data_IF_424907923657
#
_entry.id   IF_424907923657
#
_cell.length_a   1.000
_cell.length_b   1.000
_cell.length_c   1.000
_cell.angle_alpha   90.00
_cell.angle_beta   90.00
_cell.angle_gamma   90.00
#
_symmetry.space_group_name_H-M   'P 1'
#
loop_
_entity.id
_entity.type
_entity.pdbx_description
1 polymer ?
#
# COMPACT_ATOMS: atom_id res chain seq x y z
N UNK A 1 -4.48 -1.42 15.68
CA UNK A 1 -4.37 -0.97 13.55
C UNK A 1 -4.96 -1.55 13.06
N UNK A 2 -5.78 -1.14 11.99
CA UNK A 2 -6.81 -0.93 11.24
C UNK A 2 -7.70 -2.21 11.19
N UNK A 3 -6.57 -3.17 10.47
CA UNK A 3 -7.12 -4.60 10.39
C UNK A 3 -7.27 -5.80 11.34
N UNK A 4 -7.27 -4.84 12.56
CA UNK A 4 -7.88 -5.56 13.66
C UNK A 4 -9.15 -5.62 13.90
N UNK A 5 -9.56 -4.40 13.32
CA UNK A 5 -11.28 -4.29 13.56
C UNK A 5 -12.04 -4.82 12.78
N UNK A 6 -11.11 -5.93 11.65
CA UNK A 6 -12.13 -6.58 10.75
C UNK A 6 -12.49 -7.73 11.55
N UNK A 7 -13.50 -8.01 11.00
CA UNK A 7 -14.22 -9.96 11.24
C UNK A 7 -12.93 -10.52 10.74
N UNK A 8 -13.39 -11.90 11.38
CA UNK A 8 -12.55 -13.08 10.27
C UNK A 8 -12.41 -13.29 9.27
N UNK A 9 -13.67 -13.28 8.89
CA UNK A 9 -14.74 -13.42 7.69
C UNK A 9 -13.69 -12.19 6.53
N UNK A 10 -13.78 -10.77 7.37
CA UNK A 10 -13.52 -9.95 6.34
C UNK A 10 -11.68 -10.29 6.17
N UNK A 11 -11.06 -10.15 7.38
CA UNK A 11 -9.77 -10.91 6.74
C UNK A 11 -9.22 -11.83 6.38
N UNK A 12 -9.61 -12.98 5.63
CA UNK A 12 -9.44 -14.04 5.03
C UNK A 12 -9.70 -13.56 3.59
N UNK A 13 -10.85 -12.58 3.10
CA UNK A 13 -11.00 -11.81 1.82
C UNK A 13 -9.65 -10.96 1.20
N UNK A 14 -8.80 -10.70 2.64
CA UNK A 14 -7.76 -9.70 1.74
C UNK A 14 -6.26 -10.62 1.45
N UNK A 15 -5.88 -9.78 0.60
CA UNK A 15 -4.94 -10.50 -0.08
C UNK A 15 -4.23 -9.30 -0.30
N UNK A 16 -2.85 -9.30 0.62
CA UNK A 16 -1.90 -7.44 0.51
C UNK A 16 -0.62 -7.63 -0.05
N UNK A 17 -0.41 -6.83 -0.46
CA UNK A 17 1.00 -6.80 -1.13
C UNK A 17 1.77 -5.45 -0.90
N UNK A 18 2.45 -5.54 0.27
CA UNK A 18 3.51 -4.61 0.87
C UNK A 18 4.59 -4.40 0.92
N UNK A 19 5.13 -3.25 0.37
CA UNK A 19 6.61 -2.86 0.37
C UNK A 19 6.95 -2.34 1.77
N UNK A 20 7.96 -2.93 2.73
CA UNK A 20 8.24 -2.59 3.72
C UNK A 20 9.62 -1.81 3.39
N UNK A 21 10.61 -1.12 4.95
CA UNK A 21 11.69 -1.02 4.91
C UNK A 21 12.23 -2.73 5.04
N UNK A 22 13.83 -2.89 4.87
CA UNK A 22 14.17 -4.11 4.69
C UNK A 22 14.20 -4.72 6.55
N UNK A 23 14.44 -3.87 7.47
CA UNK A 23 14.32 -4.23 8.88
C UNK A 23 13.11 -4.23 9.28
N UNK A 24 12.05 -3.70 8.76
CA UNK A 24 10.73 -3.94 9.17
C UNK A 24 9.83 -5.25 8.58
N UNK A 25 10.72 -5.86 7.52
CA UNK A 25 9.76 -6.87 6.98
C UNK A 25 9.18 -7.88 7.66
N UNK A 26 9.81 -8.53 8.47
CA UNK A 26 9.86 -10.19 8.98
C UNK A 26 8.71 -9.21 10.21
N UNK A 27 8.89 -7.88 11.05
CA UNK A 27 8.03 -7.74 11.81
C UNK A 27 6.53 -7.38 11.43
N UNK A 28 6.55 -6.96 10.24
CA UNK A 28 5.38 -7.07 9.49
C UNK A 28 4.34 -7.74 8.81
N UNK A 29 5.49 -9.24 8.10
CA UNK A 29 5.18 -10.61 8.37
C UNK A 29 4.32 -11.18 9.32
N UNK A 30 4.61 -11.21 10.41
CA UNK A 30 4.61 -11.86 11.58
C UNK A 30 3.29 -11.20 12.18
N UNK A 31 3.12 -9.92 11.79
CA UNK A 31 1.59 -8.81 12.07
C UNK A 31 0.30 -9.17 11.45
N UNK A 32 0.60 -9.32 9.80
CA UNK A 32 -0.06 -10.37 8.98
C UNK A 32 -0.40 -11.79 9.36
N UNK A 33 0.69 -12.23 9.66
CA UNK A 33 0.32 -14.41 10.45
C UNK A 33 -0.53 -14.11 11.19
N UNK A 34 -0.45 -12.78 12.33
CA UNK A 34 -0.69 -13.05 13.38
C UNK A 34 -2.73 -12.71 13.56
N UNK A 35 -2.54 -12.12 12.27
CA UNK A 35 -4.30 -12.19 11.79
C UNK A 35 -4.86 -12.73 10.98
N UNK A 36 -3.88 -13.51 10.20
CA UNK A 36 -4.48 -14.61 9.34
C UNK A 36 -4.98 -14.04 8.01
N UNK A 37 -3.89 -12.90 7.68
CA UNK A 37 -4.35 -12.15 6.59
C UNK A 37 -3.18 -12.76 5.74
N UNK A 38 -3.55 -13.28 4.42
CA UNK A 38 -2.27 -13.55 2.83
C UNK A 38 -2.02 -12.29 2.66
N UNK A 39 -0.02 -11.88 2.86
CA UNK A 39 0.31 -10.98 2.62
C UNK A 39 1.66 -11.30 2.44
N UNK A 40 2.16 -10.78 1.19
CA UNK A 40 3.20 -10.49 0.24
C UNK A 40 3.96 -9.55 0.78
N UNK A 41 5.32 -9.42 1.62
CA UNK A 41 6.21 -8.61 2.01
C UNK A 41 7.31 -8.34 1.82
N UNK A 42 7.81 -7.66 1.27
CA UNK A 42 9.42 -7.27 0.51
C UNK A 42 10.08 -6.27 0.35
N UNK A 43 11.09 -5.70 0.70
CA UNK A 43 11.66 -4.32 0.87
C UNK A 43 11.62 -3.48 -0.99
N UNK A 44 11.52 -4.71 -2.07
CA UNK A 44 11.15 -4.00 -3.12
C UNK A 44 10.71 -4.82 -3.98
N UNK A 45 9.61 -5.16 -5.04
CA UNK A 45 9.65 -5.28 -5.79
C UNK A 45 9.89 -5.25 -7.67
N UNK A 46 9.63 -6.07 -8.09
CA UNK A 46 10.53 -5.32 -9.86
C UNK A 46 9.07 -4.98 -10.33
N UNK A 47 8.33 -5.75 -10.64
CA UNK A 47 7.10 -5.91 -11.14
C UNK A 47 5.50 -4.92 -10.66
N UNK A 48 6.06 -3.85 -10.35
CA UNK A 48 4.97 -2.90 -9.13
C UNK A 48 3.54 -2.77 -10.14
N UNK A 49 3.96 -2.28 -11.30
CA UNK A 49 2.96 -2.21 -12.21
C UNK A 49 1.90 -2.96 -12.62
N UNK A 50 2.25 -4.30 -12.54
CA UNK A 50 1.60 -5.89 -12.73
C UNK A 50 0.82 -5.90 -11.18
N UNK A 51 1.43 -5.41 -10.48
CA UNK A 51 0.80 -6.08 -9.15
C UNK A 51 -0.15 -5.08 -8.65
N UNK A 52 0.07 -3.52 -9.20
CA UNK A 52 -0.88 -2.48 -9.09
C UNK A 52 -2.17 -2.80 -10.32
N UNK A 53 -1.74 -3.03 -11.18
CA UNK A 53 -2.82 -3.42 -12.15
C UNK A 53 -3.65 -4.63 -11.72
N UNK A 54 -3.31 -5.74 -11.09
CA UNK A 54 -3.53 -7.11 -10.42
C UNK A 54 -4.79 -6.56 -9.03
N UNK A 55 -4.06 -5.24 -8.08
CA UNK A 55 -4.54 -5.13 -7.06
C UNK A 55 -6.44 -4.31 -7.60
N UNK A 56 -6.63 -4.64 -6.12
CA UNK A 56 -8.89 -3.64 -6.39
C UNK A 56 -8.25 -2.10 -6.09
N UNK A 57 -7.60 -2.18 -4.86
CA UNK A 57 -7.35 -0.62 -4.69
C UNK A 57 -5.73 -0.76 -4.22
N UNK A 58 -4.98 0.57 -4.25
CA UNK A 58 -3.72 0.98 -3.74
C UNK A 58 -3.69 1.87 -2.27
N UNK A 59 -2.57 1.74 -1.86
CA UNK A 59 -2.41 2.22 -0.78
C UNK A 59 -0.92 3.01 -0.97
N UNK A 60 -0.82 4.00 -1.04
CA UNK A 60 0.48 4.46 -1.37
C UNK A 60 0.55 6.07 -0.80
N UNK A 61 1.91 6.74 -0.98
CA UNK A 61 2.37 8.14 -0.64
C UNK A 61 2.20 9.01 -1.91
N UNK A 62 1.64 9.95 -2.24
CA UNK A 62 1.07 10.92 -2.94
C UNK A 62 2.60 11.39 -4.27
N UNK A 63 3.75 10.88 -4.07
CA UNK A 63 4.45 10.96 -4.82
C UNK A 63 4.44 11.38 -6.52
N UNK A 64 4.23 12.41 -7.32
CA UNK A 64 4.26 12.14 -8.39
C UNK A 64 4.75 11.65 -9.41
N UNK A 65 5.29 10.53 -9.51
CA UNK A 65 5.80 9.53 -10.13
C UNK A 65 4.34 8.69 -9.29
N UNK A 66 4.18 8.42 -8.31
CA UNK A 66 3.45 6.68 -8.11
C UNK A 66 1.89 7.17 -8.36
N UNK A 67 1.39 8.89 -8.41
CA UNK A 67 0.25 9.07 -9.13
C UNK A 67 -0.19 8.99 -10.03
N UNK A 68 0.77 9.39 -10.78
CA UNK A 68 0.56 9.38 -12.37
C UNK A 68 0.90 7.82 -12.58
N UNK A 69 1.85 6.86 -12.38
CA UNK A 69 1.71 5.54 -12.37
C UNK A 69 0.08 5.07 -12.19
N UNK A 70 0.00 5.34 -10.93
CA UNK A 70 -1.63 5.22 -10.80
C UNK A 70 -2.91 5.34 -11.76
N UNK A 71 -2.72 6.34 -12.19
CA UNK A 71 -4.13 7.34 -13.00
C UNK A 71 -3.55 6.76 -14.34
N UNK A 72 -2.26 6.38 -14.45
CA UNK A 72 -2.11 5.39 -16.49
C UNK A 72 -2.84 4.26 -15.60
N UNK A 73 -2.57 3.45 -15.31
CA UNK A 73 -3.29 2.19 -14.39
C UNK A 73 -4.49 2.20 -13.88
N UNK A 74 -5.18 3.73 -14.00
CA UNK A 74 -6.79 3.41 -13.85
C UNK A 74 -6.95 3.02 -12.48
N UNK A 75 -5.75 2.52 -11.15
CA UNK A 75 -6.65 1.85 -10.16
C UNK A 75 -7.12 3.02 -8.81
N UNK A 76 -8.61 2.59 -8.74
CA UNK A 76 -8.54 3.01 -7.07
C UNK A 76 -7.51 3.14 -6.29
N UNK A 77 -7.56 4.49 -5.39
CA UNK A 77 -6.25 4.79 -4.86
C UNK A 77 -6.86 5.52 -3.15
N UNK A 78 -5.96 5.15 -2.19
CA UNK A 78 -5.67 6.02 -1.38
C UNK A 78 -4.59 6.44 -0.74
N UNK A 79 -4.19 7.64 -1.07
CA UNK A 79 -2.99 8.56 -1.16
C UNK A 79 -2.51 9.54 0.39
N UNK A 80 -1.45 8.49 0.82
CA UNK A 80 -1.32 8.99 2.19
C UNK A 80 -0.31 10.02 2.02
N UNK A 81 -0.17 11.60 1.88
CA UNK A 81 0.86 12.14 2.16
C UNK A 81 2.27 12.58 3.11
N UNK A 82 3.48 12.62 2.48
CA UNK A 82 4.34 12.89 3.54
C UNK A 82 3.74 14.32 4.28
N UNK A 83 3.96 14.18 5.29
CA UNK A 83 3.71 15.88 6.09
C UNK A 83 4.57 16.33 6.25
N UNK A 84 5.96 16.27 5.77
CA UNK A 84 7.08 16.85 5.55
C UNK A 84 7.71 17.29 4.47
N UNK A 85 7.12 16.95 3.26
CA UNK A 85 7.40 17.37 2.07
C UNK A 85 7.44 18.62 1.77
N UNK A 86 8.80 18.67 0.97
CA UNK A 86 9.28 20.63 0.95
C UNK A 86 8.27 21.28 0.74
N UNK A 87 7.62 20.80 -0.58
CA UNK A 87 7.24 22.16 -1.00
C UNK A 87 4.87 21.95 -0.89
N UNK A 88 5.54 20.67 -0.11
CA UNK A 88 3.55 20.15 0.20
C UNK A 88 2.97 19.66 -1.55
N UNK A 89 3.73 18.86 -2.48
CA UNK A 89 3.20 18.34 -3.82
C UNK A 89 2.28 17.41 -3.20
N UNK A 90 2.68 16.51 -2.31
CA UNK A 90 1.95 15.25 -1.92
C UNK A 90 0.78 16.15 -0.94
N UNK A 91 0.40 16.87 -0.60
CA UNK A 91 -1.06 17.25 -0.50
C UNK A 91 -1.81 17.52 -1.55
N UNK A 92 -1.03 18.23 -2.69
CA UNK A 92 -1.74 18.78 -3.64
C UNK A 92 -2.36 17.66 -4.57
N UNK A 93 -0.48 16.87 -4.57
CA UNK A 93 -1.44 15.33 -5.17
C UNK A 93 -2.38 14.68 -4.86
N UNK A 94 -2.99 14.49 -3.82
CA UNK A 94 -3.63 13.54 -3.00
C UNK A 94 -4.76 14.36 -2.90
N UNK A 95 -5.14 15.43 -2.90
CA UNK A 95 -6.22 16.43 -3.12
C UNK A 95 -7.49 16.68 -4.80
N UNK A 96 -6.77 16.27 -5.48
CA UNK A 96 -6.76 16.07 -7.37
C UNK A 96 -7.47 14.86 -7.73
#
# INVERSE_FOLDING_TARGET
>A
AAVRQLSDAQRKRLDITQQARADDVERVKAAYAALGVAAEVSPFFTDMAARMAAAHLVMSRSGASTVSEIAVIGRPALLVPYPHALDHDQAANAAA
#
